data_IF_397334870432
#
_entry.id   IF_397334870432
#
_cell.length_a   1.000
_cell.length_b   1.000
_cell.length_c   1.000
_cell.angle_alpha   90.00
_cell.angle_beta   90.00
_cell.angle_gamma   90.00
#
_symmetry.space_group_name_H-M   'P 1'
#
loop_
_entity.id
_entity.type
_entity.pdbx_description
1 polymer ?
#
# COMPACT_ATOMS: atom_id res chain seq x y z
N UNK A 1 -6.58 -26.11 -2.57
CA UNK A 1 -7.67 -25.85 -2.46
C UNK A 1 -7.46 -24.96 -1.14
N UNK A 2 -6.95 -25.42 0.21
CA UNK A 2 -6.65 -24.75 1.24
C UNK A 2 -6.06 -23.31 0.83
N UNK A 3 -5.01 -23.16 0.27
CA UNK A 3 -4.27 -22.26 0.38
C UNK A 3 -4.82 -21.01 -0.92
N UNK A 4 -5.01 -21.70 -1.71
CA UNK A 4 -6.26 -20.83 -2.84
C UNK A 4 -7.43 -20.51 -2.13
N UNK A 5 -8.29 -20.89 -0.95
CA UNK A 5 -9.23 -20.23 -0.37
C UNK A 5 -8.32 -19.51 1.13
N UNK A 6 -7.66 -19.46 1.25
CA UNK A 6 -6.57 -18.58 1.81
C UNK A 6 -6.39 -17.33 1.38
N UNK A 7 -6.14 -17.21 -0.23
CA UNK A 7 -5.59 -16.75 -1.12
C UNK A 7 -6.58 -15.06 -1.65
N UNK A 8 -7.73 -16.03 -2.06
CA UNK A 8 -9.06 -15.32 -2.23
C UNK A 8 -9.84 -14.70 -0.97
N UNK A 9 -9.50 -15.01 0.36
CA UNK A 9 -9.95 -14.71 1.50
C UNK A 9 -9.31 -13.17 1.75
N UNK A 10 -7.75 -12.90 1.87
CA UNK A 10 -7.26 -12.06 2.39
C UNK A 10 -7.41 -10.96 0.80
N UNK A 11 -7.84 -11.50 -0.33
CA UNK A 11 -8.60 -10.23 -1.49
C UNK A 11 -9.97 -9.70 -0.88
N UNK A 12 -10.55 -10.49 -0.18
CA UNK A 12 -12.28 -9.89 -0.15
C UNK A 12 -11.68 -9.17 1.30
N UNK A 13 -11.08 -10.09 2.11
CA UNK A 13 -10.79 -8.52 3.74
C UNK A 13 -9.90 -7.85 3.15
N UNK A 14 -9.36 -7.60 2.29
CA UNK A 14 -8.64 -6.15 1.64
C UNK A 14 -9.78 -5.47 0.73
N UNK A 15 -10.63 -5.64 0.52
CA UNK A 15 -12.53 -5.72 -0.39
C UNK A 15 -11.70 -5.35 -1.58
N UNK A 16 -10.66 -6.06 -2.16
CA UNK A 16 -10.07 -6.58 -4.06
C UNK A 16 -11.13 -7.33 -4.60
N UNK A 17 -11.46 -7.01 -5.57
CA UNK A 17 -12.12 -8.20 -6.49
C UNK A 17 -11.58 -9.40 -6.79
N UNK A 18 -12.64 -10.19 -6.53
CA UNK A 18 -12.10 -11.32 -6.78
C UNK A 18 -12.85 -12.05 -7.79
N UNK A 19 -12.47 -13.20 -8.91
CA UNK A 19 -13.47 -13.25 -10.31
C UNK A 19 -14.15 -14.32 -9.96
N UNK A 20 -15.41 -14.63 -10.26
CA UNK A 20 -16.53 -15.72 -10.12
C UNK A 20 -15.85 -16.67 -10.62
N UNK A 21 -14.70 -16.98 -12.14
CA UNK A 21 -14.42 -18.65 -11.96
C UNK A 21 -13.16 -19.00 -10.93
N UNK A 22 -12.66 -18.03 -10.09
CA UNK A 22 -12.14 -17.93 -8.89
C UNK A 22 -13.11 -18.80 -8.00
N UNK A 23 -14.10 -18.04 -7.64
CA UNK A 23 -14.85 -18.29 -6.54
C UNK A 23 -15.57 -19.95 -6.69
N UNK A 24 -15.72 -20.19 -8.32
CA UNK A 24 -16.65 -21.46 -8.57
C UNK A 24 -15.46 -22.60 -8.32
N UNK A 25 -14.18 -22.32 -8.55
CA UNK A 25 -13.12 -23.35 -8.31
C UNK A 25 -13.40 -24.06 -6.40
N UNK A 26 -13.45 -23.15 -5.82
CA UNK A 26 -13.50 -23.84 -4.29
C UNK A 26 -15.06 -24.64 -4.05
N UNK A 27 -14.64 -25.15 -3.11
CA UNK A 27 -16.21 -25.81 -2.53
C UNK A 27 -16.90 -24.84 -2.33
N UNK A 28 -18.60 -25.40 -2.41
CA UNK A 28 -19.34 -24.47 -2.35
C UNK A 28 -19.35 -23.97 -0.46
N UNK A 29 -18.87 -24.86 0.51
CA UNK A 29 -18.85 -24.21 1.56
C UNK A 29 -17.95 -23.13 1.51
N UNK A 30 -16.70 -22.74 0.91
CA UNK A 30 -15.81 -22.26 1.28
C UNK A 30 -16.54 -20.83 0.25
N UNK A 31 -17.32 -20.96 -0.83
CA UNK A 31 -17.92 -20.09 -1.58
C UNK A 31 -18.78 -19.22 -0.48
N UNK A 32 -19.29 -19.82 0.26
CA UNK A 32 -20.78 -19.43 1.07
C UNK A 32 -19.76 -18.63 2.05
N UNK A 33 -18.86 -18.83 2.65
CA UNK A 33 -18.02 -17.71 3.61
C UNK A 33 -17.58 -16.84 2.98
N UNK A 34 -17.08 -16.86 1.57
CA UNK A 34 -16.74 -16.28 1.03
C UNK A 34 -17.51 -14.81 0.84
N UNK A 35 -18.97 -15.17 0.10
CA UNK A 35 -19.66 -14.25 -0.26
C UNK A 35 -20.19 -13.28 1.21
N UNK A 36 -20.45 -14.19 2.34
CA UNK A 36 -20.91 -13.62 3.53
C UNK A 36 -19.70 -12.73 4.37
N UNK A 37 -18.07 -13.45 3.96
CA UNK A 37 -17.47 -12.23 4.37
C UNK A 37 -17.12 -11.00 3.36
N UNK A 38 -17.22 -10.85 2.25
CA UNK A 38 -17.55 -10.11 1.11
C UNK A 38 -18.55 -8.64 1.32
N UNK A 39 -19.84 -9.30 2.21
CA UNK A 39 -20.46 -8.54 2.30
C UNK A 39 -20.38 -8.02 3.47
N UNK A 40 -19.69 -8.47 4.54
CA UNK A 40 -18.86 -7.91 5.90
C UNK A 40 -18.09 -6.78 5.43
N UNK A 41 -16.68 -7.06 4.17
CA UNK A 41 -15.90 -5.92 3.99
C UNK A 41 -16.55 -5.30 2.98
N UNK A 42 -17.62 -4.66 2.77
CA UNK A 42 -17.96 -3.77 2.04
C UNK A 42 -19.06 -3.12 3.06
N UNK A 43 -19.34 -3.22 4.28
CA UNK A 43 -20.12 -2.33 5.13
C UNK A 43 -18.47 -1.73 5.97
N UNK A 44 -17.29 -2.30 5.94
CA UNK A 44 -16.70 -1.97 6.99
C UNK A 44 -15.55 -1.45 5.93
N UNK A 45 -15.32 -1.40 5.04
CA UNK A 45 -14.49 -0.24 3.72
C UNK A 45 -15.75 1.20 3.54
N UNK A 46 -16.45 1.21 4.17
CA UNK A 46 -17.09 2.10 4.29
C UNK A 46 -16.28 3.59 4.95
N UNK A 47 -15.79 2.62 6.26
CA UNK A 47 -15.38 3.60 7.75
C UNK A 47 -13.53 3.47 7.10
N UNK A 48 -13.06 2.99 6.08
CA UNK A 48 -11.54 2.99 5.92
C UNK A 48 -11.38 3.84 5.65
N UNK A 49 -10.03 4.65 6.52
CA UNK A 49 -9.80 5.78 5.82
C UNK A 49 -8.93 5.16 4.91
N UNK A 50 -8.21 4.57 4.33
CA UNK A 50 -7.36 3.83 3.22
C UNK A 50 -7.76 2.87 2.42
N UNK A 51 -7.17 2.94 1.33
CA UNK A 51 -7.70 1.91 0.08
C UNK A 51 -7.06 1.02 -0.43
N UNK A 52 -7.09 -0.12 -0.55
CA UNK A 52 -6.03 -1.38 -0.84
C UNK A 52 -6.22 -1.07 -2.40
N UNK A 53 -5.19 -1.65 -3.08
CA UNK A 53 -5.21 -1.63 -4.65
C UNK A 53 -5.17 -2.69 -5.12
N UNK A 54 -5.00 -3.48 -6.20
CA UNK A 54 -4.77 -4.38 -6.79
C UNK A 54 -3.20 -4.09 -7.85
N UNK A 55 -1.93 -4.84 -7.61
CA UNK A 55 -0.64 -4.27 -8.18
C UNK A 55 -0.99 -3.73 -9.80
N UNK A 56 -0.59 -3.19 -10.89
CA UNK A 56 -0.72 -3.30 -12.02
C UNK A 56 -0.04 -4.63 -13.05
N UNK A 57 -0.89 -4.74 -13.39
CA UNK A 57 -0.04 -5.58 -15.14
C UNK A 57 0.65 -5.40 -15.06
N UNK A 58 1.17 -6.71 -15.18
CA UNK A 58 2.89 -6.60 -16.04
C UNK A 58 3.96 -6.94 -15.03
N UNK A 59 4.96 -6.34 -15.17
CA UNK A 59 6.31 -7.10 -14.54
C UNK A 59 6.64 -6.49 -13.46
N UNK A 60 7.27 -6.99 -12.27
CA UNK A 60 7.37 -5.72 -11.00
C UNK A 60 8.34 -5.00 -11.69
N UNK A 61 8.99 -4.88 -12.53
CA UNK A 61 9.77 -3.48 -12.72
C UNK A 61 9.34 -2.23 -13.55
N UNK A 62 7.94 -2.84 -13.80
CA UNK A 62 6.57 -1.73 -14.03
C UNK A 62 5.77 -1.03 -13.31
N UNK A 63 5.23 -2.27 -11.74
CA UNK A 63 4.40 -1.74 -10.92
C UNK A 63 5.00 -0.29 -10.60
N UNK A 64 5.96 -0.01 -9.80
CA UNK A 64 5.90 1.44 -9.41
C UNK A 64 5.80 2.53 -10.12
N UNK A 65 6.60 2.92 -11.54
CA UNK A 65 6.38 3.73 -12.14
C UNK A 65 4.45 3.73 -12.72
N UNK A 66 3.98 2.60 -12.71
CA UNK A 66 2.55 2.38 -13.45
C UNK A 66 1.87 2.95 -11.75
N UNK A 67 2.21 2.84 -11.34
CA UNK A 67 1.72 2.97 -9.69
C UNK A 67 1.91 4.90 -9.63
N UNK A 68 2.68 5.29 -9.66
CA UNK A 68 3.52 6.60 -9.70
C UNK A 68 2.45 7.90 -10.46
N UNK A 69 2.27 6.93 -11.91
CA UNK A 69 1.87 7.53 -12.85
C UNK A 69 0.45 7.55 -12.66
N UNK A 70 -0.94 6.71 -11.92
CA UNK A 70 -1.99 7.24 -11.39
C UNK A 70 -2.15 8.04 -10.80
N UNK A 71 -1.08 9.14 -10.46
CA UNK A 71 -1.15 10.30 -9.28
C UNK A 71 -0.50 11.43 -9.93
N UNK A 72 -0.19 11.63 -11.22
CA UNK A 72 -0.22 12.48 -12.43
C UNK A 72 -1.19 14.29 -11.40
N UNK A 73 -0.10 15.22 -12.01
CA UNK A 73 -0.51 16.56 -11.06
C UNK A 73 -0.24 16.38 -9.68
N UNK A 74 -0.14 15.22 -8.66
CA UNK A 74 0.33 15.47 -7.32
C UNK A 74 1.93 15.18 -7.32
N UNK A 75 1.87 15.33 -6.02
CA UNK A 75 3.49 14.89 -5.17
C UNK A 75 3.08 13.63 -4.79
N UNK A 76 3.78 12.49 -5.28
CA UNK A 76 3.86 11.43 -4.78
C UNK A 76 4.55 10.68 -3.65
N UNK A 77 4.35 10.88 -2.20
CA UNK A 77 5.14 9.95 -1.27
C UNK A 77 4.67 8.37 -1.22
N UNK A 78 5.99 7.67 -1.53
CA UNK A 78 5.92 6.61 -1.31
C UNK A 78 6.61 5.92 0.18
N UNK A 79 5.96 5.30 0.70
CA UNK A 79 6.33 4.66 2.09
C UNK A 79 6.39 2.83 1.60
N UNK A 80 7.75 2.49 2.22
CA UNK A 80 8.04 0.78 1.46
C UNK A 80 7.96 0.64 3.02
N UNK A 81 6.92 -0.56 3.86
CA UNK A 81 7.15 -0.34 5.51
C UNK A 81 6.52 -2.13 5.87
N UNK A 82 6.68 -2.34 6.67
CA UNK A 82 6.25 -3.84 7.13
C UNK A 82 5.46 -3.86 8.86
N UNK A 83 4.54 -4.82 8.42
CA UNK A 83 3.94 -5.06 10.28
C UNK A 83 4.61 -4.86 11.16
N UNK A 84 5.70 -5.76 10.74
CA UNK A 84 6.64 -5.76 12.16
C UNK A 84 7.84 -4.72 12.11
N UNK A 85 7.80 -4.21 11.32
CA UNK A 85 8.95 -2.90 11.65
C UNK A 85 8.66 -2.02 11.86
N UNK A 86 9.16 -1.81 13.46
CA UNK A 86 8.90 -0.74 14.32
C UNK A 86 9.03 1.00 14.03
N UNK A 87 10.24 1.39 13.27
CA UNK A 87 10.37 2.36 12.86
C UNK A 87 9.69 2.76 11.76
N UNK A 88 9.23 1.97 10.61
CA UNK A 88 8.06 2.29 9.80
C UNK A 88 6.88 2.66 10.33
N UNK A 89 6.16 2.10 11.56
CA UNK A 89 4.99 2.62 12.25
C UNK A 89 5.15 3.83 12.95
N UNK A 90 6.24 3.90 13.64
CA UNK A 90 6.42 5.07 14.17
C UNK A 90 6.43 6.23 13.45
N UNK A 91 7.15 6.11 11.94
CA UNK A 91 7.20 6.90 10.70
C UNK A 91 5.41 7.18 10.44
N UNK A 92 4.67 6.23 9.97
CA UNK A 92 3.22 6.04 9.72
C UNK A 92 2.36 7.13 10.75
N UNK A 93 2.75 6.77 12.43
CA UNK A 93 2.10 7.57 13.16
C UNK A 93 2.14 9.11 13.13
N UNK A 94 3.79 9.47 13.34
CA UNK A 94 3.92 10.92 13.27
C UNK A 94 3.54 11.87 11.97
N UNK A 95 3.05 10.82 10.66
CA UNK A 95 3.18 11.44 9.58
C UNK A 95 1.25 11.99 9.78
N UNK A 96 0.78 11.28 10.63
CA UNK A 96 -0.81 11.27 10.57
C UNK A 96 -1.11 12.82 11.13
N UNK A 97 -0.38 13.12 11.89
CA UNK A 97 -0.64 14.60 12.31
C UNK A 97 -0.30 15.85 11.36
N UNK A 98 0.18 15.70 10.26
CA UNK A 98 0.78 16.57 8.94
C UNK A 98 -0.24 16.37 7.70
N UNK A 99 -0.95 14.95 7.68
CA UNK A 99 -1.14 14.62 6.75
C UNK A 99 -1.86 15.61 5.81
N UNK A 100 -3.05 15.60 6.54
CA UNK A 100 -3.92 16.55 6.07
C UNK A 100 -3.33 17.95 5.21
N UNK A 101 -2.72 18.45 5.91
CA UNK A 101 -1.75 19.58 5.50
C UNK A 101 -0.88 19.80 4.34
N UNK A 102 -0.55 17.98 4.30
CA UNK A 102 0.33 17.81 2.91
C UNK A 102 -0.65 17.47 1.80
N UNK A 103 -1.83 16.95 2.37
CA UNK A 103 -3.02 16.38 1.44
C UNK A 103 -3.00 17.80 0.58
N UNK A 104 -3.80 19.12 0.92
CA UNK A 104 -4.02 20.22 0.99
C UNK A 104 -2.82 20.81 0.02
N UNK A 105 -1.89 20.70 0.41
CA UNK A 105 -0.50 20.94 -0.82
C UNK A 105 -0.09 20.09 -1.95
N UNK A 106 -0.79 19.62 -2.28
CA UNK A 106 -1.37 18.18 -3.25
C UNK A 106 -0.05 17.10 -3.07
N UNK A 107 0.03 16.65 -1.79
CA UNK A 107 0.72 15.18 -1.92
C UNK A 107 0.13 13.90 -1.37
N UNK A 108 -0.11 12.93 -2.82
CA UNK A 108 -0.61 11.76 -2.14
C UNK A 108 0.25 10.88 -1.78
N UNK A 109 -0.59 9.63 -0.69
CA UNK A 109 0.25 9.09 0.30
C UNK A 109 0.13 7.72 -0.42
N UNK A 110 1.43 7.04 -0.99
CA UNK A 110 1.08 5.36 -1.19
C UNK A 110 1.53 4.60 -0.37
N UNK A 111 1.49 3.10 -0.03
CA UNK A 111 1.88 2.35 1.02
C UNK A 111 2.52 0.56 0.27
N UNK A 112 3.44 0.84 0.36
CA UNK A 112 3.65 -0.38 -0.49
C UNK A 112 4.41 -1.66 0.54
N UNK A 113 4.33 -2.48 1.12
CA UNK A 113 4.60 -3.36 1.84
C UNK A 113 4.99 -5.22 0.62
N UNK A 114 5.02 -5.50 1.79
CA UNK A 114 4.94 -7.19 1.03
C UNK A 114 4.56 -8.18 2.12
N UNK A 115 4.46 -9.63 1.60
CA UNK A 115 3.66 -10.52 2.10
C UNK A 115 4.53 -11.35 3.43
N UNK A 116 5.75 -10.45 3.85
CA UNK A 116 6.47 -11.26 5.32
C UNK A 116 5.32 -10.11 6.54
N UNK A 117 4.38 -9.16 6.05
CA UNK A 117 3.43 -8.67 7.00
C UNK A 117 2.34 -9.62 7.19
N UNK A 118 1.87 -9.62 8.19
CA UNK A 118 0.62 -10.29 8.66
C UNK A 118 -0.89 -9.92 7.82
N UNK A 119 -1.33 -10.19 7.47
CA UNK A 119 -2.25 -9.98 6.39
C UNK A 119 -3.67 -9.13 7.49
N UNK A 120 -3.74 -9.46 8.63
CA UNK A 120 -4.92 -8.97 9.34
C UNK A 120 -3.99 -7.21 10.11
N UNK A 121 -2.77 -7.33 10.66
CA UNK A 121 -2.06 -6.33 10.76
C UNK A 121 -2.55 -5.52 9.94
N UNK A 122 -1.93 -5.50 8.62
CA UNK A 122 -1.77 -4.82 7.04
C UNK A 122 -3.35 -4.40 7.17
N UNK A 123 -4.31 -4.97 7.19
CA UNK A 123 -5.47 -4.58 6.84
C UNK A 123 -6.14 -3.58 8.02
N UNK A 124 -5.79 -4.01 9.44
CA UNK A 124 -5.98 -2.77 10.55
C UNK A 124 -4.67 -1.57 10.28
N UNK A 125 -3.88 -1.56 9.50
CA UNK A 125 -2.85 0.13 9.03
C UNK A 125 -4.20 0.48 8.14
N UNK A 126 -4.58 -0.22 7.04
CA UNK A 126 -5.14 0.37 5.93
C UNK A 126 -6.00 1.36 6.34
N UNK A 127 -7.04 0.51 7.99
CA UNK A 127 -8.28 0.91 7.97
C UNK A 127 -8.00 2.23 8.89
N UNK A 128 -6.80 2.92 8.77
CA UNK A 128 -6.42 3.57 9.86
C UNK A 128 -5.93 4.92 9.37
N UNK A 129 -4.47 4.45 8.16
CA UNK A 129 -4.00 5.32 7.23
C UNK A 129 -4.45 5.54 5.96
N UNK A 130 -4.99 7.23 5.97
CA UNK A 130 -5.50 7.19 4.61
C UNK A 130 -4.39 7.04 3.40
N UNK A 131 -4.73 6.71 2.41
CA UNK A 131 -4.48 6.72 1.42
C UNK A 131 -3.94 5.35 0.39
N UNK A 132 -3.18 4.78 -0.38
CA UNK A 132 -3.63 3.61 -1.31
C UNK A 132 -2.61 3.17 -1.18
N UNK A 133 -2.87 1.37 -0.91
CA UNK A 133 -2.12 0.47 0.19
C UNK A 133 -1.86 -0.76 -0.87
N UNK A 134 -0.67 -1.05 -1.14
CA UNK A 134 -0.21 -2.02 -2.05
C UNK A 134 0.21 -3.16 -1.17
N UNK A 135 -0.06 -4.62 -1.73
CA UNK A 135 0.96 -5.53 -1.05
C UNK A 135 1.59 -6.47 -2.17
N UNK A 136 2.53 -6.58 -2.04
CA UNK A 136 3.74 -7.05 -2.96
C UNK A 136 4.18 -8.55 -2.39
N UNK A 137 4.35 -9.54 -3.23
CA UNK A 137 4.87 -10.73 -2.77
C UNK A 137 6.15 -10.72 -3.14
N UNK A 138 7.09 -11.00 -1.49
CA UNK A 138 8.14 -10.89 -1.28
C UNK A 138 9.06 -11.06 -2.28
N UNK A 139 9.15 -12.51 -3.23
CA UNK A 139 9.79 -12.58 -3.81
C UNK A 139 9.92 -11.82 -5.10
N UNK A 140 9.16 -10.70 -5.28
CA UNK A 140 9.12 -10.02 -6.57
C UNK A 140 9.18 -8.38 -5.91
N UNK A 141 9.74 -7.92 -4.91
CA UNK A 141 9.67 -6.89 -4.23
C UNK A 141 11.39 -6.40 -4.87
N UNK A 142 12.24 -7.00 -5.19
CA UNK A 142 13.78 -7.03 -5.66
C UNK A 142 13.63 -6.36 -7.19
N UNK A 143 12.41 -7.36 -7.87
CA UNK A 143 12.60 -6.83 -9.31
C UNK A 143 11.96 -6.03 -9.28
N UNK A 144 11.31 -5.25 -8.55
CA UNK A 144 10.49 -3.29 -8.51
C UNK A 144 11.94 -2.92 -9.02
N UNK A 145 12.99 -2.79 -9.19
CA UNK A 145 14.16 -1.50 -9.04
C UNK A 145 13.50 -0.24 -8.39
N UNK A 146 13.65 -0.81 -7.07
CA UNK A 146 13.13 0.53 -6.23
C UNK A 146 14.31 1.67 -6.15
N UNK A 147 14.02 2.91 -6.28
CA UNK A 147 15.33 3.60 -6.38
C UNK A 147 16.03 3.56 -5.14
N UNK A 148 17.23 3.70 -5.49
CA UNK A 148 18.32 3.52 -4.13
C UNK A 148 17.81 2.33 -3.26
N UNK A 149 17.37 1.59 -3.13
CA UNK A 149 16.99 0.28 -2.29
C UNK A 149 18.15 -0.52 -1.64
N UNK A 150 18.43 -0.41 -0.66
CA UNK A 150 19.27 -1.29 0.14
C UNK A 150 19.13 -2.59 1.14
N UNK A 151 17.50 -2.55 0.44
CA UNK A 151 16.78 -4.06 1.03
C UNK A 151 16.56 -3.24 2.97
N UNK A 152 16.49 -2.35 2.79
CA UNK A 152 16.04 -1.71 4.68
C UNK A 152 14.91 -1.26 4.14
N UNK A 153 14.17 -1.02 5.47
CA UNK A 153 13.17 -0.22 6.10
C UNK A 153 12.63 0.16 6.96
N UNK A 154 12.46 1.28 7.30
CA UNK A 154 11.61 2.48 6.31
C UNK A 154 12.38 3.01 4.87
N UNK A 155 11.43 2.82 3.82
CA UNK A 155 12.54 3.12 2.70
C UNK A 155 11.20 4.55 1.53
N UNK A 156 11.42 5.34 1.70
CA UNK A 156 10.52 6.38 1.24
C UNK A 156 11.39 6.84 -0.05
N UNK A 157 10.48 7.14 -1.07
CA UNK A 157 10.31 7.74 -2.12
C UNK A 157 9.50 9.22 -2.55
N UNK A 158 10.13 10.25 -2.90
CA UNK A 158 9.01 11.26 -3.52
C UNK A 158 9.50 11.48 -4.67
N UNK A 159 8.49 11.64 -5.65
CA UNK A 159 8.11 11.60 -6.86
C UNK A 159 7.68 13.60 -7.13
N UNK A 160 7.76 14.03 -8.08
CA UNK A 160 7.04 15.40 -8.42
C UNK A 160 5.63 15.04 -9.09
N UNK A 161 4.92 16.37 -9.65
CA UNK A 161 3.89 16.21 -9.93
C UNK A 161 3.78 15.78 -11.30
N UNK A 162 5.11 15.56 -11.98
CA UNK A 162 5.29 15.16 -13.30
C UNK A 162 5.62 13.41 -13.25
N UNK A 163 5.35 12.86 -12.00
CA UNK A 163 5.90 11.43 -11.88
C UNK A 163 7.52 11.47 -12.03
N UNK A 164 7.75 12.04 -12.37
CA UNK A 164 9.41 11.90 -11.88
C UNK A 164 9.98 11.82 -10.45
N UNK A 165 11.08 10.86 -10.38
CA UNK A 165 11.41 10.74 -9.20
C UNK A 165 12.25 11.43 -8.78
N UNK A 166 12.37 12.36 -7.80
CA UNK A 166 13.46 13.23 -7.08
C UNK A 166 13.73 12.62 -5.40
N UNK A 167 13.71 12.19 -5.08
CA UNK A 167 14.50 11.43 -3.78
C UNK A 167 14.04 10.17 -3.58
N UNK A 168 14.98 9.14 -3.03
CA UNK A 168 15.14 8.64 -1.87
C UNK A 168 15.62 8.97 -0.30
N UNK A 169 15.02 8.74 0.72
CA UNK A 169 15.60 8.47 1.88
C UNK A 169 14.73 7.20 2.24
N UNK A 170 16.36 6.68 3.23
CA UNK A 170 16.43 5.52 3.57
C UNK A 170 16.33 5.64 5.35
N UNK A 171 15.05 5.04 6.33
CA UNK A 171 15.42 5.16 7.51
C UNK A 171 13.98 6.45 7.98
N UNK A 172 13.81 6.20 8.99
CA UNK A 172 12.97 7.65 9.58
C UNK A 172 13.82 8.61 10.33
N UNK A 173 13.31 9.58 9.31
CA UNK A 173 14.04 10.88 9.44
C UNK A 173 13.40 11.94 10.63
N UNK A 174 12.31 11.80 11.14
CA UNK A 174 11.31 12.40 11.83
C UNK A 174 10.06 13.18 10.95
N UNK A 175 9.22 13.69 11.63
CA UNK A 175 8.04 14.33 10.79
C UNK A 175 8.58 15.55 10.30
N UNK A 176 9.07 16.80 11.02
CA UNK A 176 10.19 18.03 9.87
C UNK A 176 10.86 17.80 9.53
N UNK A 177 11.79 16.91 9.52
CA UNK A 177 12.70 16.32 8.11
C UNK A 177 12.09 16.09 7.32
N UNK A 178 10.92 15.14 7.39
CA UNK A 178 10.19 14.36 5.95
C UNK A 178 8.95 15.59 5.50
N UNK A 179 8.76 17.13 6.09
CA UNK A 179 7.71 17.94 5.79
C UNK A 179 8.88 18.72 4.80
N UNK A 180 9.96 19.11 5.67
CA UNK A 180 10.85 19.88 4.59
C UNK A 180 11.28 19.30 3.81
N UNK A 181 11.30 18.11 3.20
CA UNK A 181 12.17 17.47 1.98
C UNK A 181 10.51 17.62 1.31
N UNK A 182 9.40 17.06 1.45
CA UNK A 182 8.24 17.33 0.97
C UNK A 182 7.75 18.91 0.62
N UNK A 183 8.24 19.74 1.01
CA UNK A 183 7.99 21.49 0.92
C UNK A 183 8.93 21.57 -0.17
N UNK A 184 9.94 21.18 -0.32
CA UNK A 184 11.24 21.30 -1.68
C UNK A 184 10.63 20.76 -2.89
N UNK A 185 9.73 20.20 -3.33
CA UNK A 185 9.56 20.03 -4.59
C UNK A 185 8.66 20.44 -5.21
N UNK A 186 8.63 20.99 -6.04
CA UNK A 186 7.89 21.71 -6.75
C UNK A 186 7.14 20.85 -7.95
#
# INVERSE_FOLDING_TARGET
ELDEAKAVMTRVKANLPVSESKLDSLSPEFQVQIREMQALMKREAADSKGTCKDLPKGKPEEWLPEIVAEHKGRIVFVDFWATWCGPCRTGMKEMESVKDSLKEKGVDFVYITDTSSDSNDWLAYVARHEGIHYIVPEDKKQAMQIPNYENAIPHYLIYDRKGKFVKAISGWPGVEKMMQELAAVQ
#
